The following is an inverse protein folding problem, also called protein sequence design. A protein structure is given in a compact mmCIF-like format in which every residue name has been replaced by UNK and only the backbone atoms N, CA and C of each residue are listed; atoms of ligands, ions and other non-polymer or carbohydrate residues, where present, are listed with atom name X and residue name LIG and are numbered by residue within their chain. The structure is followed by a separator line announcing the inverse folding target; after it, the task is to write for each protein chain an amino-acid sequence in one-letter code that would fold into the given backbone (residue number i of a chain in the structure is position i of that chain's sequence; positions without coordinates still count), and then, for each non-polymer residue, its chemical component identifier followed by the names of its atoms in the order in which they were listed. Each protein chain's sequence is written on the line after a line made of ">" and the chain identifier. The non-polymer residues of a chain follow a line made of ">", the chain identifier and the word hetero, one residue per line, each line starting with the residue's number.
data_IF_118638817109
#
_entry.id   IF_118638817109
#
_cell.length_a   1.000
_cell.length_b   1.000
_cell.length_c   1.000
_cell.angle_alpha   90.00
_cell.angle_beta   90.00
_cell.angle_gamma   90.00
#
_symmetry.space_group_name_H-M   'P 1'
#
loop_
_entity.id
_entity.type
_entity.pdbx_description
1 polymer ?
#
# COMPACT_ATOMS: atom_id res chain seq x y z
N UNK A 1 13.18 0.27 22.50
CA UNK A 1 12.98 -0.26 20.85
C UNK A 1 13.15 -1.94 20.63
N UNK A 2 12.78 -2.54 19.48
CA UNK A 2 12.83 -4.18 19.36
C UNK A 2 12.75 -5.06 20.00
N UNK A 3 13.64 -5.01 21.05
CA UNK A 3 13.91 -6.26 22.41
C UNK A 3 15.00 -6.76 21.72
N UNK A 4 16.23 -6.70 20.36
CA UNK A 4 17.24 -6.82 20.68
C UNK A 4 18.32 -6.15 21.19
N UNK A 5 19.66 -7.01 21.79
CA UNK A 5 20.40 -6.36 22.35
C UNK A 5 21.76 -5.50 21.29
N UNK A 6 21.75 -4.34 21.46
CA UNK A 6 22.61 -3.44 20.62
C UNK A 6 22.89 -2.44 21.63
N UNK A 7 24.32 -1.60 21.33
CA UNK A 7 24.86 -0.09 21.76
C UNK A 7 23.91 0.61 21.38
N UNK A 8 23.67 1.59 22.36
CA UNK A 8 22.92 3.19 22.83
C UNK A 8 23.62 4.00 22.14
N UNK A 9 22.94 5.24 22.19
CA UNK A 9 23.76 6.36 21.89
C UNK A 9 24.40 6.85 22.58
N UNK A 10 25.90 7.01 22.94
CA UNK A 10 26.89 8.05 24.05
C UNK A 10 27.22 9.15 23.13
N UNK A 11 26.64 10.59 23.92
CA UNK A 11 27.24 11.75 23.76
C UNK A 11 28.72 12.06 23.92
N UNK A 12 29.63 12.33 23.12
CA UNK A 12 30.56 12.71 22.88
C UNK A 12 31.09 14.02 22.68
N UNK A 13 30.40 15.06 22.32
CA UNK A 13 30.82 16.24 22.19
C UNK A 13 30.14 17.06 23.52
N UNK A 14 30.66 18.49 23.74
CA UNK A 14 29.93 18.92 24.63
C UNK A 14 28.71 19.16 23.95
N UNK A 15 28.06 19.54 23.22
CA UNK A 15 27.32 20.13 22.11
C UNK A 15 26.31 19.12 22.66
N UNK A 16 26.65 17.73 22.48
CA UNK A 16 25.50 16.90 22.49
C UNK A 16 25.54 16.18 23.96
N UNK A 17 26.34 16.90 24.61
CA UNK A 17 25.98 16.35 26.00
C UNK A 17 24.85 17.36 26.58
N UNK A 18 25.38 18.46 26.37
CA UNK A 18 24.15 19.36 26.36
C UNK A 18 22.87 19.35 26.36
N UNK A 19 22.84 19.02 25.01
CA UNK A 19 21.79 18.83 24.50
C UNK A 19 21.01 17.21 24.97
N UNK A 20 21.56 16.47 25.07
CA UNK A 20 21.24 14.72 25.07
C UNK A 20 20.13 15.10 26.77
N UNK A 21 21.25 16.01 27.92
CA UNK A 21 20.34 15.98 29.20
C UNK A 21 19.41 16.97 28.91
N UNK A 22 18.89 17.72 27.94
CA UNK A 22 17.26 18.81 27.70
C UNK A 22 16.37 18.05 27.07
N UNK A 23 16.76 17.15 25.92
CA UNK A 23 16.27 16.90 25.03
C UNK A 23 17.13 15.82 23.69
N UNK A 24 16.83 14.77 24.50
CA UNK A 24 17.58 13.40 23.60
C UNK A 24 17.28 12.86 22.60
N UNK A 25 17.37 13.67 21.71
CA UNK A 25 16.65 14.00 19.87
C UNK A 25 17.72 13.00 19.07
N UNK A 26 18.74 13.33 19.74
CA UNK A 26 19.83 12.43 18.62
C UNK A 26 19.84 10.92 19.13
N UNK A 27 19.92 10.84 20.48
CA UNK A 27 19.98 9.36 20.82
C UNK A 27 18.78 8.94 20.03
N UNK A 28 17.20 9.01 19.69
CA UNK A 28 16.03 8.49 19.24
C UNK A 28 16.33 8.25 17.49
N UNK A 29 17.18 9.09 17.17
CA UNK A 29 17.62 9.28 15.71
C UNK A 29 18.65 8.20 15.45
N UNK A 30 19.69 7.92 16.52
CA UNK A 30 20.83 7.00 16.39
C UNK A 30 20.19 5.73 16.51
N UNK A 31 19.38 5.27 18.08
CA UNK A 31 18.73 4.05 18.03
C UNK A 31 17.72 4.28 16.75
N UNK A 32 16.94 4.87 16.21
CA UNK A 32 16.29 4.85 15.05
C UNK A 32 17.18 3.94 13.94
N UNK A 33 18.22 4.62 13.31
CA UNK A 33 19.07 4.01 12.56
C UNK A 33 19.79 3.53 12.44
N UNK A 34 19.92 2.98 13.54
CA UNK A 34 21.24 2.11 14.08
C UNK A 34 20.44 0.88 14.69
N UNK A 35 19.11 0.82 14.46
CA UNK A 35 18.28 -0.70 14.81
C UNK A 35 19.29 -1.96 14.42
N UNK A 36 18.80 -3.03 14.66
CA UNK A 36 19.62 -4.62 14.42
C UNK A 36 18.77 -5.04 13.27
N UNK A 37 19.04 -5.04 11.84
CA UNK A 37 17.94 -5.55 10.97
C UNK A 37 18.70 -6.93 10.50
N UNK A 38 17.77 -7.86 10.29
CA UNK A 38 18.11 -9.34 9.66
C UNK A 38 19.27 -9.17 8.48
N UNK A 39 20.13 -9.81 8.72
CA UNK A 39 21.07 -9.51 7.54
C UNK A 39 20.57 -9.95 6.05
N UNK A 40 19.63 -10.96 6.15
CA UNK A 40 19.08 -11.50 4.82
C UNK A 40 17.89 -10.84 3.94
N UNK A 41 17.40 -9.37 4.23
CA UNK A 41 16.50 -8.87 3.45
C UNK A 41 16.88 -8.99 1.98
N UNK A 42 16.01 -9.23 1.62
CA UNK A 42 15.87 -9.00 -0.35
C UNK A 42 15.51 -7.71 -0.37
N UNK A 43 15.26 -8.16 -2.06
CA UNK A 43 14.81 -6.22 -2.83
C UNK A 43 13.59 -6.21 -2.23
N UNK A 44 12.42 -7.29 -2.02
CA UNK A 44 11.17 -7.08 -1.63
C UNK A 44 11.23 -5.97 -0.32
N UNK A 45 12.26 -5.54 0.49
CA UNK A 45 11.78 -4.75 1.66
C UNK A 45 12.09 -3.03 1.08
N UNK A 46 12.51 -3.26 0.18
CA UNK A 46 12.78 -1.64 -0.49
C UNK A 46 11.33 -0.50 -0.39
N UNK A 47 10.43 -1.56 -0.73
CA UNK A 47 9.13 -0.64 -0.46
C UNK A 47 8.80 0.04 0.66
N UNK A 48 8.67 -0.04 1.14
CA UNK A 48 9.22 0.65 2.32
C UNK A 48 9.21 2.56 2.28
N UNK A 49 10.98 2.61 2.00
CA UNK A 49 11.75 3.92 1.75
C UNK A 49 10.66 4.29 0.38
N UNK A 50 10.01 3.73 -0.93
CA UNK A 50 9.72 4.48 -1.73
C UNK A 50 8.26 4.89 -1.56
N UNK A 51 7.91 4.27 -0.40
CA UNK A 51 6.55 4.80 0.51
C UNK A 51 6.52 6.12 0.97
N UNK A 52 7.83 5.94 1.55
CA UNK A 52 7.93 7.30 2.47
C UNK A 52 8.33 8.35 1.66
N UNK A 53 9.14 8.15 0.36
CA UNK A 53 9.57 9.28 -1.05
C UNK A 53 8.24 9.40 -1.70
N UNK A 54 7.44 8.78 -1.83
CA UNK A 54 5.93 9.56 -2.18
C UNK A 54 5.05 9.82 -1.37
N UNK A 55 5.21 9.49 -0.05
CA UNK A 55 4.86 10.37 0.91
C UNK A 55 5.04 11.67 0.75
N UNK A 56 6.18 12.04 1.06
CA UNK A 56 7.17 13.03 1.52
C UNK A 56 7.07 14.37 -0.22
N UNK A 57 6.90 13.08 -1.51
CA UNK A 57 7.07 14.06 -2.78
C UNK A 57 5.27 14.24 -2.69
N UNK A 58 4.63 13.43 -2.12
CA UNK A 58 3.29 14.11 -3.23
C UNK A 58 2.90 14.97 -2.06
N UNK A 59 3.56 15.38 -0.86
CA UNK A 59 2.99 16.25 0.07
C UNK A 59 3.93 18.00 -0.32
N UNK A 60 5.04 17.92 -0.66
CA UNK A 60 5.65 18.98 -1.06
C UNK A 60 5.30 19.05 -2.59
N UNK A 61 4.76 18.43 -3.70
CA UNK A 61 4.30 19.05 -4.86
C UNK A 61 2.54 19.34 -4.68
N UNK A 62 2.37 18.63 -3.82
CA UNK A 62 0.82 19.02 -3.77
C UNK A 62 0.33 20.30 -2.82
N UNK A 63 1.85 20.72 -1.65
CA UNK A 63 1.42 21.91 -1.30
C UNK A 63 1.71 23.39 -2.27
N UNK A 64 2.83 22.89 -2.87
CA UNK A 64 3.13 24.01 -4.24
C UNK A 64 1.96 24.01 -5.38
N UNK A 65 1.54 22.82 -5.78
CA UNK A 65 0.41 22.98 -6.90
C UNK A 65 -0.75 24.08 -5.83
N UNK A 66 -1.17 23.61 -4.38
CA UNK A 66 -2.13 24.60 -3.63
C UNK A 66 -1.89 25.73 -3.85
N UNK A 67 -0.51 26.08 -3.80
CA UNK A 67 -0.55 27.79 -4.10
C UNK A 67 -1.00 28.49 -5.34
N UNK A 68 -1.41 27.48 -6.15
CA UNK A 68 -2.17 28.38 -7.30
C UNK A 68 -3.47 27.14 -8.28
N UNK A 69 -3.69 26.51 -7.10
CA UNK A 69 -5.33 25.96 -7.47
C UNK A 69 -6.44 26.56 -6.86
N UNK A 70 -7.48 26.92 -7.63
CA UNK A 70 -9.20 27.47 -6.83
C UNK A 70 -9.61 26.54 -6.65
N UNK A 71 -10.25 26.37 -5.34
CA UNK A 71 -11.20 24.70 -5.04
C UNK A 71 -12.92 25.76 -5.33
N UNK A 72 -12.58 25.88 -6.58
CA UNK A 72 -14.24 26.62 -7.14
C UNK A 72 -14.71 25.79 -8.24
N UNK A 73 -15.79 25.47 -8.50
CA UNK A 73 -15.95 24.54 -9.63
C UNK A 73 -16.09 25.95 -11.21
N UNK A 74 -16.28 26.85 -10.91
CA UNK A 74 -16.26 27.69 -12.34
C UNK A 74 -14.63 27.95 -12.84
N UNK A 75 -13.64 27.52 -11.77
CA UNK A 75 -12.12 27.93 -11.92
C UNK A 75 -11.77 26.84 -11.80
N UNK A 76 -11.79 25.79 -11.43
CA UNK A 76 -10.61 24.56 -10.74
C UNK A 76 -9.89 23.92 -12.23
N UNK A 77 -10.84 23.52 -13.05
CA UNK A 77 -10.18 23.33 -14.08
C UNK A 77 -9.23 24.22 -14.67
N UNK A 78 -9.52 25.42 -15.16
CA UNK A 78 -9.20 26.43 -15.29
C UNK A 78 -8.08 26.57 -15.10
N UNK A 79 -7.61 26.51 -13.55
CA UNK A 79 -6.83 27.14 -12.31
C UNK A 79 -5.50 26.13 -12.73
N UNK A 80 -5.77 24.40 -13.42
CA UNK A 80 -5.03 23.31 -13.30
C UNK A 80 -4.37 23.84 -14.58
N UNK A 81 -5.19 24.09 -15.23
CA UNK A 81 -4.24 24.36 -16.91
C UNK A 81 -3.77 25.77 -16.96
N UNK A 82 -4.10 26.79 -16.26
CA UNK A 82 -2.95 28.12 -15.57
C UNK A 82 -2.08 27.26 -15.14
N UNK A 83 -1.81 26.10 -13.91
CA UNK A 83 -0.32 25.68 -13.59
C UNK A 83 0.41 24.94 -14.76
N UNK A 84 -0.46 24.53 -15.62
CA UNK A 84 0.30 23.44 -16.64
C UNK A 84 0.88 24.71 -17.80
N UNK A 85 0.47 26.08 -17.86
CA UNK A 85 0.86 27.04 -19.02
C UNK A 85 1.78 27.87 -18.48
N UNK A 86 1.49 28.37 -17.55
CA UNK A 86 2.20 29.60 -17.10
C UNK A 86 3.11 29.51 -15.65
N UNK A 87 2.96 28.82 -14.96
CA UNK A 87 3.59 28.46 -13.41
C UNK A 87 4.94 28.23 -13.95
N UNK A 88 6.28 28.24 -13.47
CA UNK A 88 7.03 28.33 -13.93
C UNK A 88 7.30 26.52 -13.44
N UNK A 89 7.58 25.84 -14.86
CA UNK A 89 7.91 24.39 -14.34
C UNK A 89 6.38 23.88 -13.64
N UNK A 90 4.70 24.63 -13.58
CA UNK A 90 3.78 23.81 -13.34
C UNK A 90 3.75 22.69 -14.03
N UNK A 91 4.07 22.16 -15.27
CA UNK A 91 3.65 21.13 -16.05
C UNK A 91 4.22 20.23 -15.30
N UNK A 92 5.79 20.19 -15.08
CA UNK A 92 6.15 19.19 -14.58
C UNK A 92 5.75 18.48 -12.79
N UNK A 93 5.52 20.35 -12.54
CA UNK A 93 4.96 19.26 -10.88
C UNK A 93 3.96 18.58 -10.78
N UNK A 94 2.83 19.27 -11.66
CA UNK A 94 1.62 18.47 -11.87
C UNK A 94 1.86 17.16 -12.42
N UNK A 95 2.60 16.67 -13.41
CA UNK A 95 2.82 15.51 -13.53
C UNK A 95 3.82 14.32 -12.80
N UNK A 96 4.34 15.11 -12.15
CA UNK A 96 4.89 14.59 -10.92
C UNK A 96 3.68 14.23 -9.43
N UNK A 97 3.01 14.85 -9.13
CA UNK A 97 2.27 14.86 -8.41
C UNK A 97 1.09 13.79 -9.05
N UNK A 98 0.29 14.00 -10.50
CA UNK A 98 -0.37 12.88 -10.72
C UNK A 98 0.33 11.23 -11.38
N UNK A 99 1.67 11.41 -11.29
CA UNK A 99 2.14 10.04 -11.97
C UNK A 99 2.71 9.48 -10.26
N UNK A 100 2.93 10.28 -9.21
CA UNK A 100 3.41 10.15 -8.35
C UNK A 100 2.33 9.70 -7.45
N UNK A 101 1.38 9.40 -7.53
CA UNK A 101 0.37 8.75 -7.35
C UNK A 101 -0.37 7.28 -7.68
N UNK A 102 0.10 7.28 -9.03
CA UNK A 102 0.87 5.78 -9.08
C UNK A 102 1.86 5.20 -8.60
N UNK A 103 2.90 5.39 -8.30
CA UNK A 103 4.13 4.96 -7.86
C UNK A 103 3.53 4.56 -6.43
N UNK A 104 2.92 5.68 -5.89
CA UNK A 104 2.53 5.43 -4.37
C UNK A 104 1.35 4.20 -4.36
N UNK A 105 0.80 4.06 -5.32
CA UNK A 105 -0.07 2.84 -4.69
C UNK A 105 0.82 1.13 -5.76
N UNK A 106 1.05 1.67 -6.46
CA UNK A 106 2.33 0.55 -7.48
C UNK A 106 3.62 -0.02 -6.24
N UNK A 107 3.81 0.86 -5.32
CA UNK A 107 4.92 0.40 -3.84
C UNK A 107 4.09 -0.29 -3.13
N UNK A 108 2.39 -0.02 -2.78
CA UNK A 108 2.09 0.18 -1.62
C UNK A 108 1.45 -1.18 -2.22
N UNK A 109 1.12 -1.96 -3.03
CA UNK A 109 0.85 -3.00 -3.69
C UNK A 109 1.58 -4.04 -3.56
N UNK A 110 3.17 -3.82 -4.04
CA UNK A 110 4.01 -4.75 -3.39
C UNK A 110 4.41 -5.20 -1.83
N UNK A 111 4.23 -3.80 -1.24
CA UNK A 111 4.37 -3.57 0.05
C UNK A 111 3.70 -4.40 0.61
N UNK A 112 2.08 -4.73 0.18
CA UNK A 112 1.14 -5.52 0.50
C UNK A 112 1.21 -6.78 0.74
N UNK A 113 1.64 -7.32 -0.75
CA UNK A 113 1.73 -8.68 -1.22
C UNK A 113 2.62 -9.68 -0.57
N UNK A 114 4.24 -8.75 -0.65
CA UNK A 114 5.34 -8.12 0.13
C UNK A 114 5.00 -9.13 1.49
N UNK A 115 3.98 -8.31 1.98
CA UNK A 115 3.72 -8.93 3.60
C UNK A 115 2.61 -10.01 3.93
N UNK A 116 2.11 -10.06 3.17
CA UNK A 116 0.99 -11.55 2.71
C UNK A 116 1.64 -12.68 2.90
N UNK A 117 3.43 -12.59 1.58
CA UNK A 117 4.09 -13.79 1.31
C UNK A 117 5.15 -14.10 2.50
N UNK A 118 5.91 -13.65 3.04
CA UNK A 118 6.57 -13.45 3.98
C UNK A 118 5.81 -13.31 5.88
N UNK A 119 4.36 -13.35 5.96
CA UNK A 119 3.32 -13.47 6.98
C UNK A 119 4.07 -12.30 7.87
N UNK A 120 4.13 -11.37 7.15
CA UNK A 120 4.77 -10.01 7.88
C UNK A 120 3.57 -9.48 9.01
N UNK A 121 2.45 -10.02 8.60
CA UNK A 121 1.12 -9.76 9.58
C UNK A 121 0.52 -10.83 10.79
N UNK A 122 1.83 -11.91 10.82
CA UNK A 122 1.33 -12.82 11.77
C UNK A 122 2.11 -11.91 12.78
N UNK A 123 1.87 -12.81 14.41
CA UNK A 123 2.03 -12.62 15.85
C UNK A 123 3.47 -12.61 15.72
N UNK A 124 4.18 -11.51 15.75
CA UNK A 124 3.29 -10.45 16.87
C UNK A 124 3.52 -8.70 16.30
N UNK A 125 3.08 -8.90 15.09
CA UNK A 125 3.11 -7.80 13.89
C UNK A 125 1.64 -7.21 13.53
N UNK A 126 0.83 -8.02 13.98
CA UNK A 126 -0.58 -7.50 13.95
C UNK A 126 -0.87 -6.33 14.04
N UNK A 127 -0.14 -5.25 14.82
CA UNK A 127 -0.22 -3.77 15.15
C UNK A 127 -0.22 -3.15 13.83
N UNK A 128 1.39 -3.56 13.65
CA UNK A 128 2.11 -2.75 12.19
C UNK A 128 1.25 -3.28 11.02
N UNK A 129 0.40 -4.43 10.74
CA UNK A 129 -0.49 -4.81 9.45
C UNK A 129 -1.62 -3.73 9.83
N UNK A 130 -1.95 -3.84 10.95
CA UNK A 130 -3.53 -3.28 10.82
C UNK A 130 -2.97 -1.56 10.33
N UNK A 131 -2.08 -0.78 11.48
CA UNK A 131 -2.21 0.52 10.95
C UNK A 131 -1.61 0.41 9.65
N UNK A 132 -1.04 -0.45 8.85
CA UNK A 132 -0.82 -0.35 7.26
C UNK A 132 -2.23 -0.74 6.65
N UNK A 133 -2.99 -0.95 6.82
CA UNK A 133 -4.05 -1.13 5.84
C UNK A 133 -4.95 0.01 6.40
N UNK A 134 -5.26 0.58 7.41
CA UNK A 134 -5.60 1.64 7.97
C UNK A 134 -5.03 3.08 6.75
N UNK A 135 -3.29 3.29 6.73
CA UNK A 135 -2.55 3.63 5.65
C UNK A 135 -3.18 3.97 4.88
N UNK A 136 -3.42 2.24 4.06
CA UNK A 136 -3.85 1.87 2.64
C UNK A 136 -5.41 2.44 2.23
N UNK A 137 -5.94 3.03 3.25
CA UNK A 137 -7.41 3.31 3.70
C UNK A 137 -7.32 4.53 3.10
N UNK A 138 -6.73 5.72 3.79
CA UNK A 138 -6.65 6.81 3.60
C UNK A 138 -6.00 7.13 2.67
N UNK A 139 -4.78 6.68 2.11
CA UNK A 139 -4.69 6.82 0.60
C UNK A 139 -5.37 6.86 -0.20
N UNK A 140 -6.21 5.73 -0.70
CA UNK A 140 -7.27 5.30 -1.43
C UNK A 140 -8.33 6.65 -0.96
N UNK A 141 -8.64 7.57 0.03
CA UNK A 141 -9.50 8.34 0.12
C UNK A 141 -8.53 9.70 -0.48
N UNK A 142 -7.46 9.96 0.21
CA UNK A 142 -6.49 11.19 -0.34
C UNK A 142 -6.71 10.97 -1.62
N UNK A 143 -6.21 10.18 -2.44
CA UNK A 143 -6.27 9.75 -3.54
C UNK A 143 -7.04 9.99 -4.78
N UNK A 144 -8.78 9.74 -4.31
CA UNK A 144 -9.91 9.76 -4.91
C UNK A 144 -10.60 11.44 -4.78
N UNK A 145 -10.06 12.33 -3.57
CA UNK A 145 -10.74 13.52 -3.28
C UNK A 145 -9.79 14.38 -4.41
N UNK A 146 -8.37 13.85 -4.39
CA UNK A 146 -7.20 14.63 -5.18
C UNK A 146 -7.68 14.38 -7.03
N UNK A 147 -8.24 13.23 -7.45
CA UNK A 147 -8.51 13.02 -8.80
C UNK A 147 -9.99 14.33 -9.23
N UNK A 148 -10.86 14.60 -7.86
CA UNK A 148 -12.30 15.09 -8.30
C UNK A 148 -11.20 16.43 -8.44
N UNK A 149 -10.35 16.63 -7.77
CA UNK A 149 -9.95 18.69 -7.92
C UNK A 149 -9.83 19.28 -9.59
N UNK A 150 -9.03 18.49 -10.68
CA UNK A 150 -9.01 19.05 -11.77
C UNK A 150 -10.32 19.58 -11.98
N UNK A 151 -11.67 18.86 -11.66
CA UNK A 151 -12.77 19.18 -12.01
C UNK A 151 -12.64 18.88 -13.53
N UNK A 152 -12.89 16.89 -13.84
CA UNK A 152 -12.91 16.94 -15.63
C UNK A 152 -13.93 16.45 -15.66
N UNK A 153 -14.45 15.51 -16.87
CA UNK A 153 -15.50 14.36 -16.57
C UNK A 153 -15.40 13.14 -15.70
N UNK A 154 -13.88 12.71 -15.76
CA UNK A 154 -13.68 11.63 -14.75
C UNK A 154 -14.08 12.34 -13.10
N UNK A 155 -13.43 12.98 -13.02
CA UNK A 155 -13.31 13.93 -11.41
C UNK A 155 -14.87 13.67 -11.06
N UNK A 156 -15.67 14.51 -11.47
CA UNK A 156 -16.96 14.99 -11.70
C UNK A 156 -17.61 13.31 -10.99
N UNK A 157 -17.71 12.81 -12.14
CA UNK A 157 -18.71 11.29 -12.22
C UNK A 157 -17.78 10.29 -11.21
N UNK A 158 -16.43 10.54 -10.95
CA UNK A 158 -16.40 9.45 -9.82
C UNK A 158 -16.78 10.42 -8.61
N UNK A 159 -16.46 11.17 -8.21
CA UNK A 159 -17.32 11.85 -7.66
C UNK A 159 -18.95 10.80 -6.95
N UNK A 160 -19.40 11.04 -8.11
CA UNK A 160 -21.37 10.83 -8.18
C UNK A 160 -21.09 9.63 -7.71
N UNK A 161 -20.33 8.57 -8.88
CA UNK A 161 -20.21 7.60 -8.17
C UNK A 161 -19.96 6.74 -6.53
N UNK A 162 -18.64 7.33 -5.98
CA UNK A 162 -17.78 7.04 -5.15
C UNK A 162 -18.85 7.94 -3.84
N UNK A 163 -19.18 8.47 -4.13
CA UNK A 163 -20.54 9.49 -2.56
C UNK A 163 -22.00 8.20 -2.90
N UNK A 164 -22.13 8.03 -3.99
CA UNK A 164 -23.38 6.73 -3.65
C UNK A 164 -23.40 5.76 -3.62
N UNK A 165 -22.21 5.24 -3.06
CA UNK A 165 -21.94 3.78 -2.41
C UNK A 165 -22.14 3.81 -1.60
N UNK A 166 -22.10 5.16 -0.32
CA UNK A 166 -22.61 5.45 0.80
C UNK A 166 -23.79 5.65 0.99
N UNK A 167 -24.82 6.17 -0.15
CA UNK A 167 -26.14 6.07 -0.70
C UNK A 167 -26.81 4.80 -0.66
N UNK A 168 -26.14 3.31 -0.84
CA UNK A 168 -26.60 2.38 -0.53
C UNK A 168 -26.65 1.69 0.63
N UNK A 169 -26.51 2.59 1.96
CA UNK A 169 -26.64 1.80 3.07
C UNK A 169 -27.79 1.86 3.67
N UNK A 170 -28.56 0.63 3.89
CA UNK A 170 -29.94 1.01 4.25
C UNK A 170 -29.97 1.89 5.54
N UNK A 171 -31.30 2.65 5.52
CA UNK A 171 -31.28 3.60 6.24
C UNK A 171 -31.08 4.98 6.33
N UNK A 172 -29.87 4.88 6.66
CA UNK A 172 -28.62 5.63 7.03
C UNK A 172 -28.25 6.58 5.76
N UNK A 173 -28.30 5.74 4.87
CA UNK A 173 -27.48 6.19 3.69
C UNK A 173 -27.83 6.98 2.90
N UNK A 174 -28.62 7.74 2.55
CA UNK A 174 -29.36 8.76 2.27
C UNK A 174 -28.63 10.53 2.54
N UNK A 175 -28.97 9.89 4.01
CA UNK A 175 -28.56 11.19 4.86
C UNK A 175 -26.73 11.74 4.94
N UNK A 176 -26.06 10.24 4.93
CA UNK A 176 -24.68 10.09 4.80
C UNK A 176 -24.53 10.71 3.43
N UNK A 177 -24.71 10.12 2.25
CA UNK A 177 -24.82 10.87 0.72
C UNK A 177 -24.70 12.24 1.09
N UNK A 178 -26.23 12.19 1.41
CA UNK A 178 -26.28 14.27 1.56
C UNK A 178 -25.32 15.26 2.54
N UNK A 179 -24.58 14.46 3.08
CA UNK A 179 -23.90 14.97 4.58
C UNK A 179 -22.55 15.06 3.37
N UNK A 180 -22.28 14.06 2.73
CA UNK A 180 -21.12 14.04 2.42
C UNK A 180 -21.05 15.05 0.48
N UNK A 181 -21.71 15.00 -0.01
CA UNK A 181 -22.14 16.32 -0.63
C UNK A 181 -22.00 17.92 -0.13
N UNK A 182 -23.07 17.57 0.36
CA UNK A 182 -23.20 18.84 1.06
C UNK A 182 -24.53 19.86 0.24
N UNK A 183 -25.43 18.78 -0.21
CA UNK A 183 -26.30 19.05 -0.79
C UNK A 183 -26.96 17.70 -1.82
N UNK A 184 -27.85 17.96 -2.47
CA UNK A 184 -28.68 16.58 -3.21
C UNK A 184 -28.03 16.25 -4.33
N UNK A 185 -26.80 17.37 -4.84
CA UNK A 185 -25.69 16.69 -5.98
C UNK A 185 -24.72 16.95 -5.58
N UNK A 186 -23.39 16.29 -6.43
CA UNK A 186 -22.24 16.86 -6.42
C UNK A 186 -21.90 18.37 -7.18
N UNK A 187 -21.52 18.96 -6.42
CA UNK A 187 -21.22 20.45 -7.03
C UNK A 187 -20.28 20.84 -6.27
N UNK A 188 -20.29 22.57 -5.93
CA UNK A 188 -18.96 23.08 -5.23
C UNK A 188 -18.93 23.26 -4.22
N UNK A 189 -20.02 23.02 -3.33
CA UNK A 189 -19.73 22.56 -1.87
C UNK A 189 -19.47 21.20 -1.60
N UNK A 190 -19.32 20.24 -2.54
CA UNK A 190 -18.65 18.43 -2.92
C UNK A 190 -16.89 19.29 -2.69
N UNK A 191 -16.82 20.07 -4.22
CA UNK A 191 -15.38 20.05 -4.57
C UNK A 191 -14.96 21.39 -3.41
N UNK A 192 -15.12 22.08 -3.08
CA UNK A 192 -14.48 22.81 -1.74
C UNK A 192 -14.10 21.98 -0.35
N UNK A 193 -14.91 20.90 0.08
CA UNK A 193 -14.78 19.90 1.26
C UNK A 193 -13.61 19.09 0.66
N UNK A 194 -13.55 18.60 -0.69
CA UNK A 194 -12.69 17.80 -1.00
C UNK A 194 -11.43 18.25 -1.24
N UNK A 195 -11.35 19.38 -1.65
CA UNK A 195 -9.75 20.31 -1.35
C UNK A 195 -9.21 20.38 0.06
N UNK A 196 -10.29 20.67 0.96
CA UNK A 196 -10.17 20.55 2.32
C UNK A 196 -9.33 19.07 3.12
N UNK A 197 -10.00 18.11 2.59
CA UNK A 197 -9.55 17.19 3.23
C UNK A 197 -8.58 16.63 2.25
N UNK A 198 -8.30 16.28 1.43
CA UNK A 198 -7.51 16.32 -0.02
C UNK A 198 -6.02 16.94 0.61
N UNK A 199 -6.42 17.90 1.63
CA UNK A 199 -4.57 18.52 1.59
C UNK A 199 -4.94 18.18 3.10
N UNK A 200 -5.46 17.88 4.05
CA UNK A 200 -5.72 17.48 5.38
C UNK A 200 -4.80 15.46 5.37
N UNK A 201 -5.52 14.80 4.62
CA UNK A 201 -5.43 13.19 4.65
C UNK A 201 -4.03 12.95 4.53
N UNK A 202 -2.91 13.29 3.69
CA UNK A 202 -1.30 13.49 3.65
C UNK A 202 -0.94 13.35 5.07
N UNK A 203 -0.93 14.57 5.91
CA UNK A 203 -0.80 14.85 7.12
C UNK A 203 -1.34 13.48 8.14
N UNK A 204 -2.52 13.24 7.90
CA UNK A 204 -3.06 12.34 8.73
C UNK A 204 -2.46 10.62 8.32
N UNK A 205 -1.77 10.73 7.08
CA UNK A 205 -1.20 9.25 6.50
C UNK A 205 0.83 9.43 7.54
N UNK A 206 0.96 10.71 7.15
CA UNK A 206 1.95 10.77 8.30
C UNK A 206 2.43 10.58 9.34
N UNK A 207 1.65 11.23 9.90
CA UNK A 207 0.67 10.57 11.87
C UNK A 207 0.79 9.20 11.90
N UNK A 208 0.15 8.64 10.94
CA UNK A 208 -0.06 7.19 10.90
C UNK A 208 1.06 6.33 10.69
N UNK A 209 2.33 6.69 9.53
CA UNK A 209 3.08 6.56 8.98
C UNK A 209 4.68 6.28 10.53
N UNK A 210 4.41 7.38 11.35
CA UNK A 210 5.40 7.43 12.54
C UNK A 210 4.61 6.12 13.21
N UNK A 211 3.88 5.83 13.50
CA UNK A 211 3.28 4.77 14.49
C UNK A 211 3.95 3.47 14.01
N UNK A 212 3.37 3.49 12.31
CA UNK A 212 3.68 2.11 11.80
C UNK A 212 5.44 1.94 11.73
N UNK A 213 5.91 2.90 11.60
CA UNK A 213 7.67 2.50 11.90
C UNK A 213 7.79 2.33 13.19
N UNK A 214 7.15 3.18 14.24
CA UNK A 214 6.73 2.77 15.87
C UNK A 214 6.76 1.55 16.11
N UNK A 215 5.63 0.54 16.10
CA UNK A 215 5.12 -0.69 15.91
C UNK A 215 5.86 -1.65 15.38
N UNK A 216 6.65 -1.82 14.01
CA UNK A 216 7.86 -2.24 13.79
C UNK A 216 9.36 -2.04 14.39
N UNK A 217 9.38 -0.99 15.04
CA UNK A 217 10.89 -1.19 15.48
C UNK A 217 10.53 -1.66 17.03
N UNK A 218 9.23 -1.72 17.37
CA UNK A 218 8.83 -2.51 19.20
C UNK A 218 9.17 -4.18 18.60
N UNK A 219 8.79 -4.52 17.48
CA UNK A 219 8.56 -5.93 17.68
C UNK A 219 10.17 -6.42 16.51
N UNK A 220 10.86 -5.36 15.89
CA UNK A 220 12.05 -5.96 14.92
C UNK A 220 11.77 -6.02 13.33
N UNK A 221 12.43 -6.06 12.76
CA UNK A 221 11.87 -6.24 11.33
C UNK A 221 11.74 -7.77 10.61
N UNK A 222 10.86 -8.35 10.28
CA UNK A 222 10.45 -9.62 9.89
C UNK A 222 11.55 -9.41 8.50
N UNK A 223 12.17 -10.89 8.50
CA UNK A 223 13.04 -11.22 7.38
C UNK A 223 12.42 -12.30 6.05
N UNK A 224 12.81 -12.78 5.17
CA UNK A 224 12.38 -14.14 4.25
C UNK A 224 12.23 -15.25 4.90
N UNK A 225 13.28 -16.03 5.69
CA UNK A 225 13.01 -16.92 6.40
C UNK A 225 11.72 -17.12 7.28
N UNK A 226 11.44 -15.84 7.77
CA UNK A 226 9.87 -16.03 8.59
C UNK A 226 10.76 -16.44 10.68
N UNK A 227 12.10 -16.51 10.63
CA UNK A 227 12.86 -17.02 11.70
C UNK A 227 13.26 -15.57 12.35
N UNK A 228 12.77 -15.28 13.99
CA UNK A 228 13.20 -14.24 14.49
C UNK A 228 14.90 -14.44 14.82
N UNK A 229 15.23 -13.20 15.15
CA UNK A 229 16.53 -12.73 15.31
C UNK A 229 16.33 -13.13 16.57
N UNK A 230 17.81 -14.08 16.90
CA UNK A 230 17.97 -14.54 18.10
C UNK A 230 18.50 -13.09 19.48
N UNK A 231 17.69 -12.87 20.67
CA UNK A 231 17.76 -12.05 21.23
C UNK A 231 18.78 -12.57 23.04
N UNK A 232 18.80 -13.91 22.76
CA UNK A 232 19.83 -14.17 24.48
C UNK A 232 20.82 -13.18 24.45
N UNK A 233 21.96 -12.91 23.64
CA UNK A 233 23.31 -12.24 24.23
C UNK A 233 23.24 -11.41 22.53
N UNK A 234 24.07 -10.20 23.02
CA UNK A 234 24.56 -9.15 21.86
C UNK A 234 25.45 -10.10 20.50
N UNK A 235 25.86 -11.11 21.30
CA UNK A 235 26.95 -12.01 20.18
C UNK A 235 26.35 -12.81 19.38
N UNK A 236 24.87 -13.53 19.74
CA UNK A 236 23.85 -14.30 18.73
C UNK A 236 23.25 -12.95 18.01
N UNK A 237 23.01 -11.47 18.43
CA UNK A 237 21.93 -11.15 17.39
C UNK A 237 22.89 -10.17 16.50
N UNK A 238 24.13 -10.39 16.51
CA UNK A 238 25.38 -9.94 15.64
C UNK A 238 25.61 -10.88 14.65
N UNK A 239 25.41 -12.18 14.71
CA UNK A 239 25.64 -13.25 13.91
C UNK A 239 24.26 -12.85 12.86
N UNK A 240 23.38 -12.92 13.20
CA UNK A 240 21.68 -12.61 12.17
C UNK A 240 21.41 -10.93 12.01
N UNK A 241 22.44 -10.34 12.58
CA UNK A 241 22.23 -8.65 12.12
C UNK A 241 23.19 -7.86 11.56
N UNK A 242 22.64 -6.65 10.92
CA UNK A 242 23.75 -5.61 10.69
C UNK A 242 22.99 -4.40 11.10
N UNK A 243 23.64 -3.78 11.64
CA UNK A 243 22.99 -2.15 11.81
C UNK A 243 21.84 -1.27 10.59
N UNK A 244 21.03 -1.03 10.79
CA UNK A 244 21.03 -0.07 9.72
C UNK A 244 21.13 0.71 8.63
N UNK A 245 21.87 1.74 9.48
CA UNK A 245 23.21 2.56 8.78
C UNK A 245 24.46 1.72 9.06
N UNK A 246 25.31 1.74 7.99
CA UNK A 246 25.06 2.45 6.60
C UNK A 246 24.34 1.13 5.75
N UNK A 247 24.59 -0.09 5.68
CA UNK A 247 24.27 -1.23 5.27
C UNK A 247 23.13 -0.88 4.51
N UNK A 248 21.83 -1.19 4.93
CA UNK A 248 20.19 -0.80 4.75
C UNK A 248 20.28 0.26 4.12
N UNK A 249 20.57 1.69 4.04
CA UNK A 249 20.34 3.15 3.98
C UNK A 249 21.18 3.46 2.87
N UNK A 250 22.33 2.60 2.42
CA UNK A 250 22.92 2.48 1.14
C UNK A 250 21.80 1.57 0.56
N UNK A 251 21.75 0.39 0.37
CA UNK A 251 20.85 -0.37 -0.55
C UNK A 251 19.47 0.28 -0.75
N UNK A 252 18.77 0.83 0.38
CA UNK A 252 17.56 1.69 0.18
C UNK A 252 18.13 2.76 -1.16
N UNK A 253 18.68 3.85 -0.74
CA UNK A 253 18.84 5.04 -1.83
C UNK A 253 19.54 4.43 -3.20
N UNK A 254 20.14 3.04 -3.06
CA UNK A 254 20.48 2.61 -4.35
C UNK A 254 18.78 2.21 -5.10
N UNK A 255 18.41 1.44 -4.79
CA UNK A 255 16.82 0.86 -5.19
C UNK A 255 16.41 1.95 -5.46
N UNK A 256 16.08 3.08 -4.55
CA UNK A 256 15.16 4.69 -4.67
C UNK A 256 15.87 4.96 -6.19
N UNK A 257 16.77 5.27 -6.16
CA UNK A 257 17.23 5.90 -7.23
C UNK A 257 17.27 4.96 -8.65
N UNK A 258 17.12 3.83 -8.65
CA UNK A 258 17.00 2.89 -9.66
C UNK A 258 15.25 3.40 -10.31
N UNK A 259 14.70 2.75 -9.18
CA UNK A 259 12.77 3.24 -9.85
C UNK A 259 12.94 4.95 -9.97
N UNK A 260 13.57 5.70 -9.21
CA UNK A 260 13.55 7.04 -9.65
C UNK A 260 13.51 7.44 -11.26
N UNK A 261 14.63 6.59 -11.76
CA UNK A 261 14.89 6.70 -12.97
C UNK A 261 14.17 6.46 -13.97
N UNK A 262 13.09 5.21 -13.74
CA UNK A 262 11.72 4.87 -14.34
C UNK A 262 10.96 5.67 -14.12
N UNK A 263 10.85 6.31 -13.05
CA UNK A 263 9.90 7.31 -12.46
C UNK A 263 9.71 8.20 -13.58
N UNK A 264 10.77 8.98 -13.66
CA UNK A 264 10.96 10.48 -13.90
C UNK A 264 11.45 10.13 -15.62
N UNK A 265 11.68 8.56 -16.54
CA UNK A 265 11.19 8.33 -17.52
C UNK A 265 9.98 8.10 -17.93
N UNK A 266 8.87 7.98 -17.15
CA UNK A 266 7.62 7.93 -17.12
C UNK A 266 7.02 9.60 -17.48
N UNK A 267 7.31 10.47 -16.56
CA UNK A 267 7.01 11.91 -15.99
C UNK A 267 7.47 12.34 -17.20
N UNK A 268 8.76 12.37 -17.89
CA UNK A 268 9.61 13.17 -18.92
C UNK A 268 8.83 12.62 -20.46
N UNK A 269 8.58 10.95 -20.49
CA UNK A 269 8.31 11.19 -21.58
C UNK A 269 7.02 10.23 -21.90
N UNK A 270 6.36 10.16 -21.10
CA UNK A 270 4.73 9.82 -21.24
C UNK A 270 3.90 9.70 -19.97
N UNK A 271 3.95 11.16 -19.40
CA UNK A 271 3.65 11.46 -18.34
C UNK A 271 1.69 11.04 -18.11
N UNK A 272 1.20 10.88 -19.27
CA UNK A 272 -0.40 10.80 -19.15
C UNK A 272 -0.96 9.24 -20.17
N UNK A 273 0.24 8.37 -19.80
CA UNK A 273 -0.06 7.24 -20.41
C UNK A 273 -1.05 6.50 -19.10
N UNK A 274 -0.41 6.52 -17.29
CA UNK A 274 -1.64 6.03 -16.69
C UNK A 274 -2.72 6.53 -16.24
N UNK A 275 -2.85 7.89 -17.09
CA UNK A 275 -4.31 9.01 -16.94
C UNK A 275 -5.29 8.56 -17.76
N UNK A 276 -6.27 9.11 -17.51
CA UNK A 276 -7.50 9.07 -18.72
C UNK A 276 -8.05 10.07 -19.62
N UNK A 277 -7.75 10.06 -20.92
CA UNK A 277 -7.86 11.25 -21.61
C UNK A 277 -8.98 11.90 -21.33
N UNK A 278 -10.48 11.87 -20.95
CA UNK A 278 -11.44 12.31 -20.59
C UNK A 278 -11.22 13.47 -19.33
N UNK A 279 -10.67 13.17 -18.82
CA UNK A 279 -10.16 14.14 -17.56
C UNK A 279 -9.69 15.71 -17.99
N UNK A 280 -9.25 15.30 -19.60
CA UNK A 280 -9.39 16.57 -20.10
C UNK A 280 -10.47 17.40 -20.68
N UNK A 281 -11.41 16.57 -20.72
CA UNK A 281 -12.93 17.53 -20.90
C UNK A 281 -13.52 17.65 -19.82
N UNK A 282 -14.00 19.13 -19.83
CA UNK A 282 -14.24 20.46 -18.23
C UNK A 282 -15.61 19.26 -18.01
N UNK A 283 -15.93 18.93 -16.25
CA UNK A 283 -17.01 18.46 -16.32
C UNK A 283 -18.49 18.84 -16.70
N UNK A 284 -19.35 18.26 -17.21
CA UNK A 284 -20.23 18.18 -17.74
C UNK A 284 -21.47 17.38 -16.92
N UNK A 285 -22.27 17.88 -15.76
CA UNK A 285 -23.41 17.64 -14.92
C UNK A 285 -24.49 16.80 -15.39
N UNK A 286 -24.57 16.72 -17.09
CA UNK A 286 -25.46 16.30 -17.69
C UNK A 286 -24.89 14.88 -18.55
N UNK A 287 -23.99 14.89 -19.01
CA UNK A 287 -23.54 14.19 -19.60
C UNK A 287 -22.30 13.11 -19.32
N UNK A 288 -22.61 11.85 -18.93
CA UNK A 288 -21.25 10.74 -18.46
C UNK A 288 -20.75 10.45 -19.32
N UNK A 289 -19.11 10.51 -19.94
CA UNK A 289 -18.44 9.63 -20.76
C UNK A 289 -19.25 8.34 -21.00
N UNK A 290 -19.00 7.80 -22.09
CA UNK A 290 -19.18 6.52 -22.68
C UNK A 290 -18.46 5.06 -22.07
N UNK A 291 -16.98 5.66 -21.69
CA UNK A 291 -16.50 4.62 -21.36
C UNK A 291 -15.36 5.53 -20.11
N UNK A 292 -16.43 5.87 -19.32
CA UNK A 292 -16.22 6.16 -17.71
C UNK A 292 -14.92 4.53 -17.17
N UNK A 293 -13.93 4.67 -16.77
CA UNK A 293 -12.73 3.96 -16.27
C UNK A 293 -12.82 4.49 -14.87
N UNK A 294 -12.43 3.84 -13.95
CA UNK A 294 -11.51 4.62 -12.66
C UNK A 294 -10.15 4.18 -12.85
N UNK A 295 -9.59 5.12 -11.93
CA UNK A 295 -8.13 5.18 -12.10
C UNK A 295 -7.46 3.68 -12.21
N UNK A 296 -6.38 3.00 -12.42
CA UNK A 296 -5.86 1.80 -12.19
C UNK A 296 -5.73 1.16 -11.06
N UNK A 297 -5.18 2.05 -10.03
CA UNK A 297 -5.19 1.32 -8.57
C UNK A 297 -6.35 1.63 -8.34
N UNK A 298 -7.99 1.60 -8.55
CA UNK A 298 -9.36 1.42 -8.26
C UNK A 298 -9.32 0.28 -8.67
N UNK A 299 -8.92 -0.22 -9.99
CA UNK A 299 -9.58 -1.27 -10.52
C UNK A 299 -10.02 -2.51 -10.23
N UNK A 300 -9.06 -3.17 -9.43
CA UNK A 300 -9.60 -4.52 -8.43
C UNK A 300 -10.85 -4.03 -7.24
N UNK A 301 -10.90 -3.58 -7.12
CA UNK A 301 -11.93 -3.02 -6.08
C UNK A 301 -12.92 -2.74 -6.60
N UNK A 302 -12.67 -2.09 -7.83
CA UNK A 302 -14.31 -1.48 -8.70
C UNK A 302 -14.66 -3.26 -9.41
N UNK A 303 -14.10 -3.91 -9.64
CA UNK A 303 -14.52 -5.28 -10.91
C UNK A 303 -15.13 -6.29 -9.31
N UNK A 304 -14.54 -6.15 -8.12
CA UNK A 304 -15.15 -6.58 -7.03
C UNK A 304 -16.50 -5.91 -6.76
N UNK A 305 -16.48 -4.73 -7.48
CA UNK A 305 -18.36 -3.95 -6.88
C UNK A 305 -19.25 -4.66 -7.60
N UNK A 306 -18.97 -4.46 -9.29
CA UNK A 306 -19.70 -4.44 -10.39
C UNK A 306 -20.07 -5.96 -10.51
N UNK A 307 -19.15 -7.07 -10.28
CA UNK A 307 -19.36 -8.31 -10.11
C UNK A 307 -20.77 -9.47 -9.63
N UNK A 308 -21.54 -8.05 -8.84
CA UNK A 308 -22.38 -8.92 -8.18
C UNK A 308 -23.54 -8.30 -8.53
N UNK A 309 -24.21 -8.68 -9.31
CA UNK A 309 -25.46 -8.07 -10.08
C UNK A 309 -26.20 -8.79 -9.45
N UNK A 310 -27.56 -8.39 -9.71
CA UNK A 310 -29.34 -9.26 -9.05
C UNK A 310 -29.11 -10.24 -10.02
N UNK A 311 -28.48 -10.53 -10.84
CA UNK A 311 -28.78 -12.21 -11.42
C UNK A 311 -27.78 -13.74 -10.86
N UNK A 312 -26.86 -12.64 -9.92
CA UNK A 312 -26.03 -13.62 -9.36
C UNK A 312 -26.66 -14.64 -8.41
N UNK A 313 -26.41 -16.02 -7.96
CA UNK A 313 -27.33 -16.75 -7.40
C UNK A 313 -26.85 -16.33 -5.50
N UNK A 314 -25.64 -15.72 -5.24
CA UNK A 314 -25.39 -15.64 -3.88
C UNK A 314 -26.00 -14.25 -3.11
N UNK A 315 -26.26 -13.06 -4.46
CA UNK A 315 -26.79 -12.07 -4.81
C UNK A 315 -28.46 -12.28 -4.20
N UNK A 316 -29.34 -13.01 -4.74
CA UNK A 316 -30.82 -13.56 -4.74
C UNK A 316 -30.77 -14.60 -3.61
N UNK A 317 -29.78 -14.99 -2.67
CA UNK A 317 -29.72 -15.56 -1.79
C UNK A 317 -30.13 -15.03 -0.83
N UNK A 318 -28.86 -13.99 -0.49
CA UNK A 318 -28.80 -13.38 0.55
C UNK A 318 -29.77 -11.93 0.29
N UNK A 319 -30.44 -11.30 -0.77
CA UNK A 319 -31.42 -10.76 -1.22
C UNK A 319 -32.92 -11.51 -0.59
N UNK A 320 -33.13 -12.58 -0.51
CA UNK A 320 -34.29 -13.39 0.05
C UNK A 320 -34.34 -13.55 1.41
N UNK A 321 -32.96 -13.46 1.72
CA UNK A 321 -33.06 -14.11 3.72
C UNK A 321 -33.14 -12.89 4.33
N UNK A 322 -32.48 -11.76 3.58
CA UNK A 322 -32.94 -10.57 4.28
C UNK A 322 -34.18 -9.94 4.18
N UNK A 323 -34.34 -10.12 3.42
CA UNK A 323 -36.14 -9.68 3.15
C UNK A 323 -36.08 -8.17 2.34
N UNK A 324 -35.16 -8.69 1.06
CA UNK A 324 -34.71 -7.33 0.10
C UNK A 324 -34.12 -6.06 0.68
N UNK A 325 -33.37 -6.07 2.21
CA UNK A 325 -32.69 -5.47 2.63
C UNK A 325 -30.92 -4.69 2.56
N UNK A 326 -30.76 -6.14 1.83
CA UNK A 326 -29.33 -6.44 0.65
C UNK A 326 -29.70 -6.77 -0.40
N UNK A 327 -30.16 -5.54 -1.53
CA UNK A 327 -30.06 -5.82 -2.77
C UNK A 327 -28.34 -6.07 -3.45
N UNK A 328 -28.73 -6.12 -4.89
CA UNK A 328 -27.46 -5.77 -5.49
C UNK A 328 -26.27 -4.71 -5.42
N UNK A 329 -27.08 -3.02 -5.53
CA UNK A 329 -26.36 -2.56 -5.17
C UNK A 329 -25.44 -2.42 -3.83
N UNK A 330 -26.43 -2.92 -2.58
CA UNK A 330 -25.63 -2.85 -1.48
C UNK A 330 -24.97 -3.79 -1.56
N UNK A 331 -25.04 -5.33 -1.98
CA UNK A 331 -24.12 -6.07 -1.75
C UNK A 331 -22.76 -6.01 -2.60
N UNK A 332 -22.94 -5.31 -3.77
CA UNK A 332 -21.28 -5.03 -4.47
C UNK A 332 -20.27 -3.80 -3.59
N UNK A 333 -21.57 -2.88 -2.48
CA UNK A 333 -20.60 -2.14 -1.64
C UNK A 333 -20.14 -2.80 -0.84
N UNK A 334 -20.56 -4.07 -0.03
CA UNK A 334 -20.14 -4.56 1.13
C UNK A 334 -18.74 -5.63 0.49
N UNK A 335 -19.12 -6.25 -0.62
CA UNK A 335 -18.13 -6.84 -1.55
C UNK A 335 -16.80 -6.06 -1.40
N UNK A 336 -17.05 -4.88 -1.91
CA UNK A 336 -15.93 -4.10 -2.62
C UNK A 336 -15.21 -3.71 -1.00
N UNK A 337 -15.76 -3.61 -0.50
CA UNK A 337 -15.29 -3.02 1.12
C UNK A 337 -14.81 -4.05 2.05
N UNK A 338 -15.47 -5.13 1.54
CA UNK A 338 -14.90 -6.39 2.33
C UNK A 338 -14.06 -6.77 2.01
N UNK A 339 -13.59 -6.60 0.45
CA UNK A 339 -12.00 -7.22 -0.10
C UNK A 339 -11.24 -6.61 0.37
N UNK A 340 -11.04 -5.35 1.39
CA UNK A 340 -10.13 -4.86 1.84
C UNK A 340 -10.41 -4.96 3.23
N UNK A 341 -11.44 -5.30 3.52
CA UNK A 341 -11.51 -5.71 5.30
C UNK A 341 -11.41 -6.54 5.67
N UNK A 342 -11.31 -7.77 5.02
CA UNK A 342 -10.87 -8.97 5.20
C UNK A 342 -9.08 -9.06 5.33
N UNK A 343 -8.51 -8.52 4.68
CA UNK A 343 -6.96 -8.13 5.36
C UNK A 343 -6.87 -7.64 6.72
N UNK A 344 -7.85 -6.70 6.94
CA UNK A 344 -7.69 -6.44 8.49
C UNK A 344 -7.45 -7.42 9.31
N UNK A 345 -8.11 -8.36 8.90
CA UNK A 345 -8.67 -9.81 9.72
C UNK A 345 -7.67 -11.19 9.32
N UNK A 346 -6.64 -10.53 8.42
CA UNK A 346 -5.70 -11.48 7.79
C UNK A 346 -5.18 -12.60 8.84
N UNK A 347 -4.61 -11.69 10.08
CA UNK A 347 -3.59 -12.36 11.34
C UNK A 347 -4.24 -13.09 11.90
N UNK A 348 -5.44 -13.38 11.69
CA UNK A 348 -6.87 -14.72 12.52
C UNK A 348 -6.80 -15.12 11.73
N UNK A 349 -6.78 -15.47 10.20
CA UNK A 349 -6.98 -15.99 9.19
C UNK A 349 -6.48 -16.91 8.86
N UNK A 350 -4.94 -16.77 8.90
CA UNK A 350 -3.66 -17.63 8.61
C UNK A 350 -3.52 -18.73 9.67
N UNK A 351 -4.32 -19.58 9.95
CA UNK A 351 -4.06 -20.28 11.51
C UNK A 351 -2.82 -21.50 11.00
N UNK A 352 -1.44 -21.05 10.07
CA UNK A 352 -0.68 -21.71 10.16
C UNK A 352 0.72 -20.92 10.85
N UNK A 353 0.97 -21.43 11.71
CA UNK A 353 2.53 -21.55 12.55
C UNK A 353 3.67 -21.19 12.00
N UNK A 354 3.33 -21.13 10.51
CA UNK A 354 4.80 -21.37 9.64
C UNK A 354 4.58 -19.88 9.42
N UNK A 355 5.62 -18.86 9.50
CA UNK A 355 5.03 -17.22 9.13
C UNK A 355 5.56 -17.23 7.72
N UNK A 356 6.80 -17.35 7.41
CA UNK A 356 7.53 -16.89 5.28
C UNK A 356 6.77 -18.47 5.08
N UNK A 357 5.84 -18.04 3.61
CA UNK A 357 5.75 -18.30 2.63
C UNK A 357 6.79 -19.45 1.68
N UNK A 358 7.89 -18.87 2.05
CA UNK A 358 8.78 -19.55 1.75
C UNK A 358 8.83 -21.27 1.76
N UNK A 359 8.61 -21.52 3.18
CA UNK A 359 8.39 -22.64 3.33
C UNK A 359 7.08 -23.54 3.89
N UNK A 360 6.10 -22.80 2.71
CA UNK A 360 4.75 -23.36 2.99
C UNK A 360 4.21 -23.73 1.35
N UNK A 361 4.15 -24.83 1.15
CA UNK A 361 4.26 -25.46 -0.72
C UNK A 361 3.21 -25.01 -1.21
N UNK A 362 2.03 -25.39 -0.42
CA UNK A 362 0.78 -25.40 -0.87
C UNK A 362 0.17 -23.82 -0.89
N UNK A 363 0.66 -23.25 -0.22
CA UNK A 363 0.15 -21.77 0.26
C UNK A 363 1.18 -20.90 -0.75
N UNK A 364 2.11 -21.30 -1.23
CA UNK A 364 2.83 -20.34 -2.81
C UNK A 364 2.24 -21.04 -3.62
N UNK A 365 1.53 -21.47 -4.35
CA UNK A 365 0.65 -21.90 -5.24
C UNK A 365 -0.30 -21.11 -5.27
N UNK A 366 -1.06 -21.32 -4.20
CA UNK A 366 -2.50 -20.44 -3.35
C UNK A 366 -2.12 -18.73 -3.80
N UNK A 367 -0.70 -18.57 -2.97
CA UNK A 367 -0.21 -17.02 -3.32
C UNK A 367 -0.28 -16.78 -4.70
N UNK A 368 0.25 -17.49 -5.41
CA UNK A 368 0.88 -17.23 -6.66
C UNK A 368 -0.67 -16.87 -7.84
N UNK A 369 -1.97 -17.83 -7.39
CA UNK A 369 -2.92 -17.71 -7.97
C UNK A 369 -3.79 -16.17 -7.50
N UNK A 370 -3.53 -15.94 -6.14
CA UNK A 370 -3.76 -14.47 -6.04
C UNK A 370 -3.39 -13.28 -6.74
N UNK A 371 -2.08 -13.33 -6.72
CA UNK A 371 -1.12 -12.53 -7.43
C UNK A 371 -1.74 -12.37 -8.86
N UNK A 372 -1.87 -13.64 -9.62
CA UNK A 372 -2.56 -13.72 -11.03
C UNK A 372 -4.44 -12.59 -10.75
N UNK A 373 -4.79 -13.19 -9.95
CA UNK A 373 -6.19 -13.27 -9.77
C UNK A 373 -6.30 -11.78 -9.52
N UNK A 374 -5.15 -11.14 -8.56
CA UNK A 374 -5.42 -9.33 -7.91
C UNK A 374 -4.79 -8.24 -10.06
N UNK A 375 -4.13 -9.57 -10.85
CA UNK A 375 -3.73 -8.81 -11.65
C UNK A 375 -5.10 -8.61 -12.70
N UNK A 376 -5.71 -9.87 -13.07
CA UNK A 376 -6.87 -10.30 -13.70
C UNK A 376 -8.15 -9.45 -13.03
N UNK A 377 -8.43 -9.26 -11.96
CA UNK A 377 -9.31 -7.90 -11.56
C UNK A 377 -8.76 -7.07 -11.99
N UNK A 378 -7.55 -6.15 -11.92
CA UNK A 378 -7.27 -5.23 -12.51
C UNK A 378 -7.73 -4.74 -13.99
N UNK A 379 -7.43 -5.85 -14.77
CA UNK A 379 -7.56 -5.72 -16.61
C UNK A 379 -9.32 -6.10 -16.33
N UNK A 380 -10.17 -6.89 -15.59
CA UNK A 380 -11.45 -7.07 -15.88
C UNK A 380 -12.10 -5.86 -15.77
N UNK A 381 -11.82 -5.42 -14.51
CA UNK A 381 -11.84 -3.84 -14.06
C UNK A 381 -11.77 -2.58 -15.12
N UNK A 382 -11.05 -2.68 -16.06
CA UNK A 382 -11.20 -2.13 -17.43
C UNK A 382 -11.87 -2.35 -18.60
N UNK A 383 -12.42 -3.39 -18.07
CA UNK A 383 -13.36 -4.41 -19.82
C UNK A 383 -15.06 -3.68 -19.01
N UNK A 384 -15.54 -3.42 -20.21
CA UNK A 384 -17.21 -3.37 -19.87
C UNK A 384 -17.96 -4.78 -19.49
N UNK A 385 -18.72 -4.38 -18.47
CA UNK A 385 -19.63 -5.24 -17.48
C UNK A 385 -20.65 -5.85 -17.95
N UNK A 386 -20.24 -6.81 -19.56
CA UNK A 386 -20.86 -7.60 -19.96
C UNK A 386 -20.18 -8.77 -20.74
N UNK A 387 -20.97 -9.94 -20.73
CA UNK A 387 -20.44 -11.06 -21.53
C UNK A 387 -19.14 -12.13 -20.62
N UNK A 388 -18.40 -12.48 -21.30
CA UNK A 388 -17.20 -13.28 -20.33
C UNK A 388 -16.37 -12.37 -19.24
N UNK A 389 -16.28 -10.94 -19.47
CA UNK A 389 -15.59 -10.31 -18.43
C UNK A 389 -16.55 -9.79 -17.37
N UNK A 390 -17.86 -10.04 -17.18
CA UNK A 390 -18.64 -9.91 -16.14
C UNK A 390 -18.11 -11.62 -15.53
N UNK A 391 -18.09 -12.57 -15.78
CA UNK A 391 -17.94 -14.01 -15.53
C UNK A 391 -16.45 -14.02 -14.60
N UNK A 392 -15.85 -13.21 -15.48
CA UNK A 392 -14.02 -13.34 -15.18
C UNK A 392 -14.40 -12.35 -14.17
N UNK A 393 -15.00 -11.60 -13.70
CA UNK A 393 -14.61 -10.34 -12.60
C UNK A 393 -15.74 -11.20 -11.54
N UNK A 394 -16.81 -12.39 -11.32
CA UNK A 394 -17.48 -12.50 -10.63
C UNK A 394 -16.19 -14.12 -9.89
N UNK A 395 -15.95 -14.60 -10.54
CA UNK A 395 -15.07 -15.54 -10.52
C UNK A 395 -13.61 -15.08 -9.95
N UNK A 396 -12.72 -14.06 -10.06
CA UNK A 396 -11.87 -13.36 -9.37
C UNK A 396 -12.49 -13.17 -8.31
N UNK A 397 -13.67 -12.38 -8.20
CA UNK A 397 -14.03 -11.72 -6.52
C UNK A 397 -14.22 -13.24 -5.84
N UNK A 398 -14.47 -14.26 -6.11
CA UNK A 398 -15.13 -15.35 -5.43
C UNK A 398 -13.66 -15.77 -4.91
N UNK A 399 -12.51 -16.00 -6.03
CA UNK A 399 -11.88 -16.39 -5.53
C UNK A 399 -10.64 -15.28 -4.41
N UNK A 400 -10.78 -14.38 -4.66
CA UNK A 400 -10.45 -13.26 -3.84
C UNK A 400 -10.85 -13.75 -2.15
N UNK A 401 -12.06 -13.65 -2.32
CA UNK A 401 -12.44 -14.18 -0.93
C UNK A 401 -12.26 -15.41 -0.11
N UNK A 402 -12.41 -16.49 -0.82
CA UNK A 402 -11.84 -17.81 -0.98
C UNK A 402 -10.49 -18.05 -0.59
N UNK A 403 -9.90 -17.33 -1.11
CA UNK A 403 -8.39 -17.76 -0.40
C UNK A 403 -8.36 -17.07 0.91
N UNK A 404 -8.40 -15.76 1.39
CA UNK A 404 -8.62 -15.54 2.82
C UNK A 404 -9.49 -16.30 3.91
N UNK A 405 -10.88 -16.03 3.40
CA UNK A 405 -11.90 -16.70 4.32
C UNK A 405 -11.86 -18.06 4.00
N UNK A 406 -11.33 -19.01 3.50
CA UNK A 406 -11.63 -20.75 3.45
C UNK A 406 -9.98 -21.33 3.23
N UNK A 407 -8.85 -20.72 2.36
CA UNK A 407 -7.93 -21.56 1.88
C UNK A 407 -7.07 -20.78 3.16
N UNK A 408 -6.78 -20.16 3.41
CA UNK A 408 -5.68 -19.74 4.74
C UNK A 408 -6.14 -19.99 5.51
N UNK A 409 -7.35 -20.63 6.29
CA UNK A 409 -7.66 -21.20 7.73
C UNK A 409 -7.38 -22.85 7.37
N UNK A 410 -8.10 -23.50 6.40
CA UNK A 410 -7.77 -24.35 5.71
C UNK A 410 -6.63 -25.13 5.94
N UNK A 411 -5.79 -24.51 4.83
CA UNK A 411 -3.89 -24.75 5.01
C UNK A 411 -3.03 -24.54 6.45
N UNK A 412 -3.59 -23.98 7.39
CA UNK A 412 -2.97 -24.17 8.62
C UNK A 412 -3.19 -25.47 9.47
N UNK A 413 -4.02 -26.26 8.66
CA UNK A 413 -4.28 -27.65 9.39
C UNK A 413 -3.94 -28.86 8.21
N UNK A 414 -4.14 -28.27 6.76
CA UNK A 414 -3.64 -29.09 6.09
C UNK A 414 -2.39 -29.41 5.42
N UNK A 415 -1.69 -28.37 5.38
CA UNK A 415 -0.39 -28.11 4.62
C UNK A 415 0.90 -28.81 5.58
N UNK A 416 1.85 -29.57 4.67
CA UNK A 416 2.92 -29.68 5.39
C UNK A 416 4.06 -29.20 4.78
N UNK A 417 4.30 -28.24 6.26
CA UNK A 417 5.84 -27.40 5.83
C UNK A 417 6.85 -28.06 5.55
N UNK A 418 7.68 -27.14 4.84
CA UNK A 418 9.13 -27.85 4.79
C UNK A 418 9.86 -27.56 6.08
N UNK A 419 11.01 -27.92 5.75
CA UNK A 419 12.02 -27.38 6.66
C UNK A 419 12.59 -25.61 7.11
N UNK A 420 12.38 -25.18 7.36
CA UNK A 420 12.83 -23.95 7.95
C UNK A 420 14.61 -23.75 8.12
N UNK A 421 15.26 -22.58 8.10
CA UNK A 421 16.63 -22.79 8.63
C UNK A 421 16.56 -22.38 10.56
N UNK A 422 17.55 -22.63 11.02
CA UNK A 422 17.15 -22.46 12.80
C UNK A 422 17.49 -20.95 13.13
N UNK A 423 18.10 -20.25 11.97
CA UNK A 423 18.54 -18.89 12.34
C UNK A 423 18.78 -18.50 10.94
N UNK A 424 18.68 -16.95 10.83
CA UNK A 424 19.00 -16.08 10.02
C UNK A 424 20.39 -16.42 9.72
N UNK A 425 21.15 -16.56 10.31
CA UNK A 425 22.74 -16.55 10.07
C UNK A 425 22.95 -18.13 8.98
N UNK A 426 21.96 -19.10 8.94
CA UNK A 426 22.40 -20.20 8.78
C UNK A 426 21.42 -20.10 7.06
N UNK A 427 20.25 -19.50 6.58
CA UNK A 427 19.64 -18.92 5.99
C UNK A 427 20.56 -17.82 5.06
N UNK A 428 21.52 -16.92 5.85
CA UNK A 428 22.24 -16.58 4.90
C UNK A 428 23.27 -16.59 4.38
N UNK A 429 23.77 -17.63 4.95
CA UNK A 429 25.08 -18.36 4.58
C UNK A 429 24.74 -19.73 3.38
N UNK A 430 23.87 -20.12 3.66
CA UNK A 430 23.37 -21.08 2.38
C UNK A 430 23.24 -19.59 0.80
N UNK A 431 23.17 -18.49 1.25
CA UNK A 431 22.71 -17.96 0.30
C UNK A 431 24.10 -17.30 -0.53
N UNK A 432 24.68 -16.99 0.18
CA UNK A 432 26.01 -16.54 0.03
C UNK A 432 27.16 -17.55 0.67
N UNK A 433 27.54 -18.61 0.45
CA UNK A 433 28.31 -19.12 0.84
C UNK A 433 29.73 -18.44 1.15
N UNK A 434 30.53 -18.41 2.03
CA UNK A 434 31.73 -17.64 2.18
C UNK A 434 33.02 -18.36 1.01
N UNK A 435 33.53 -17.68 0.46
CA UNK A 435 34.41 -17.87 -0.79
C UNK A 435 35.06 -18.19 -0.28
N UNK A 436 35.58 -19.61 0.48
CA UNK A 436 36.29 -19.94 1.27
C UNK A 436 38.10 -19.50 0.56
N UNK A 437 38.62 -18.82 1.64
CA UNK A 437 39.71 -18.39 1.66
C UNK A 437 40.85 -19.39 1.56
N UNK A 438 41.13 -20.07 0.63
CA UNK A 438 42.14 -20.83 0.51
C UNK A 438 43.56 -20.15 0.97
N UNK A 439 43.61 -20.59 3.08
CA UNK A 439 44.75 -21.02 3.36
C UNK A 439 45.66 -21.61 2.62
N UNK A 440 46.98 -21.36 2.35
CA UNK A 440 47.97 -22.25 1.60
C UNK A 440 47.99 -22.90 2.68
N UNK A 441 47.89 -24.18 2.76
CA UNK A 441 48.50 -25.23 3.25
C UNK A 441 50.20 -24.58 3.13
N UNK A 442 50.83 -24.41 4.32
CA UNK A 442 52.16 -24.39 4.45
C UNK A 442 52.61 -26.19 4.52
N UNK A 443 53.29 -26.24 3.11
CA UNK A 443 53.67 -27.59 2.79
C UNK A 443 55.43 -27.11 3.76
N UNK A 444 55.53 -28.24 4.58
CA UNK A 444 57.25 -28.20 5.53
C UNK A 444 57.11 -28.97 4.50
N UNK A 445 58.47 -29.02 3.16
CA UNK A 445 59.28 -29.79 2.70
C UNK A 445 60.59 -29.96 4.00
N UNK A 446 60.69 -30.54 4.51
CA UNK A 446 62.00 -31.35 5.44
C UNK A 446 62.32 -32.52 3.88
N UNK A 447 64.00 -32.57 4.12
CA UNK A 447 64.41 -33.24 3.34
C UNK A 447 65.13 -32.81 2.12
#
# INVERSE_FOLDING_TARGET
>A
MSGIPHDHYEPKTSIEKWLHRRLPVVSIVYDTLMIPTPKNLNWMWIWGIVLTFCLVHQIVTGIVLAMHYTPHVDLAFASVEHIMRNVNSGWALRYLHQNGASLFFLAAYFHIFRSIYYGSYKAPREITWIIGIFIFLAMMGTAFMGYVLPWGQMSFWAATVISGLFGAIPGIGESIQTWLLGGPAVDNATLNRFFSLHYLLPFVIAGLVVVHIWAFHTTGNNNPSGVEVRRTSKEEAKKDTVPFWPYFVIKDFFALAVILVVFFAIVGFMPNYLGHPDNYIEANPLVTPEHIVPEWYFLPFYAILRAFTSDVWVVQLVSFVTGGIIDAKFFGVMAMFGSIMVLVLLPWLDTSIIRSGKYRPMFKWWFMLLVIDFIVLTWAGSRPAEGIYSIIALAGSTYWFMFFIVVLPLLGILESPSRRPVSIEEDFNQHYPEMDAETPETESAKE
#
